data_IF_735968154420
#
_entry.id   IF_735968154420
#
_cell.length_a   1.000
_cell.length_b   1.000
_cell.length_c   1.000
_cell.angle_alpha   90.00
_cell.angle_beta   90.00
_cell.angle_gamma   90.00
#
_symmetry.space_group_name_H-M   'P 1'
#
loop_
_entity.id
_entity.type
_entity.pdbx_description
1 polymer ?
#
# COMPACT_ATOMS: atom_id res chain seq x y z
N UNK A 1 -53.49 3.43 2.04
CA UNK A 1 -52.45 3.18 1.23
C UNK A 1 -51.63 4.21 0.50
N UNK A 2 -50.84 4.94 2.04
CA UNK A 2 -49.99 6.15 1.01
C UNK A 2 -48.74 5.15 0.04
N UNK A 3 -48.82 6.27 -1.05
CA UNK A 3 -47.90 5.84 -2.26
C UNK A 3 -47.07 7.22 -2.40
N UNK A 4 -46.07 7.05 -1.75
CA UNK A 4 -44.96 8.11 -2.38
C UNK A 4 -44.43 7.61 -3.66
N UNK A 5 -43.76 8.66 -4.56
CA UNK A 5 -43.41 9.04 -5.81
C UNK A 5 -42.37 9.42 -5.30
N UNK A 6 -41.20 8.44 -5.95
CA UNK A 6 -39.64 9.08 -5.79
C UNK A 6 -39.26 9.09 -7.62
N UNK A 7 -39.38 10.38 -7.75
CA UNK A 7 -38.70 10.48 -8.67
C UNK A 7 -37.22 9.73 -9.48
N UNK A 8 -36.95 8.58 -10.46
CA UNK A 8 -35.81 7.93 -10.34
C UNK A 8 -34.92 9.02 -11.27
N UNK A 9 -35.13 10.47 -12.18
CA UNK A 9 -34.43 11.25 -12.66
C UNK A 9 -34.89 12.85 -12.37
N UNK A 10 -34.21 13.51 -11.91
CA UNK A 10 -33.88 14.76 -12.33
C UNK A 10 -34.43 15.56 -13.30
N UNK A 11 -35.32 16.85 -13.68
CA UNK A 11 -35.64 16.99 -15.03
C UNK A 11 -34.53 17.56 -15.57
N UNK A 12 -33.51 17.59 -15.33
CA UNK A 12 -31.89 18.01 -15.57
C UNK A 12 -31.03 17.94 -15.97
N UNK A 13 -31.02 16.08 -16.04
CA UNK A 13 -30.09 15.36 -16.60
C UNK A 13 -29.69 15.38 -17.73
N UNK A 14 -28.23 15.74 -17.92
CA UNK A 14 -27.69 15.91 -19.09
C UNK A 14 -27.05 14.43 -19.74
N UNK A 15 -26.55 14.00 -20.42
CA UNK A 15 -25.76 13.29 -20.35
C UNK A 15 -24.47 12.33 -19.85
N UNK A 16 -24.30 13.66 -18.97
CA UNK A 16 -22.65 13.21 -18.16
C UNK A 16 -23.72 12.68 -17.16
N UNK A 17 -24.53 12.55 -16.60
CA UNK A 17 -25.49 12.09 -15.69
C UNK A 17 -25.73 10.96 -15.86
N UNK A 18 -26.09 10.02 -17.07
CA UNK A 18 -26.24 8.56 -17.63
C UNK A 18 -24.75 8.06 -17.21
N UNK A 19 -23.64 8.46 -17.71
CA UNK A 19 -22.15 8.41 -17.69
C UNK A 19 -21.25 8.36 -16.72
N UNK A 20 -21.87 9.10 -15.40
CA UNK A 20 -21.43 9.05 -14.10
C UNK A 20 -22.18 7.72 -13.16
N UNK A 21 -22.00 6.74 -13.94
CA UNK A 21 -21.92 5.17 -12.96
C UNK A 21 -21.53 5.32 -11.46
N UNK A 22 -21.62 6.10 -10.43
CA UNK A 22 -21.59 5.60 -9.59
C UNK A 22 -21.72 3.86 -9.11
N UNK A 23 -20.98 3.07 -9.67
CA UNK A 23 -20.90 2.24 -8.87
C UNK A 23 -20.81 2.40 -7.40
N UNK A 24 -21.91 2.23 -6.58
CA UNK A 24 -21.59 2.69 -5.10
C UNK A 24 -21.08 1.31 -4.40
N UNK A 25 -20.60 1.27 -4.06
CA UNK A 25 -19.78 0.57 -3.54
C UNK A 25 -20.13 -0.01 -2.18
N UNK A 26 -20.90 -0.79 -2.14
CA UNK A 26 -21.66 -1.46 -0.93
C UNK A 26 -20.18 -1.60 -0.07
N UNK A 27 -20.70 -1.40 1.58
CA UNK A 27 -19.25 -1.57 2.59
C UNK A 27 -19.08 -3.16 2.76
N UNK A 28 -18.05 -3.54 2.25
CA UNK A 28 -17.99 -4.94 2.32
C UNK A 28 -16.77 -5.06 3.24
N UNK A 29 -16.76 -6.43 4.39
CA UNK A 29 -15.55 -6.60 5.18
C UNK A 29 -14.59 -7.13 4.32
N UNK A 30 -13.52 -6.96 4.11
CA UNK A 30 -12.54 -7.91 3.90
C UNK A 30 -10.94 -7.60 4.10
N UNK A 31 -10.58 -8.91 3.65
CA UNK A 31 -8.96 -9.02 3.86
C UNK A 31 -8.02 -7.93 3.03
N UNK A 32 -7.18 -6.80 3.32
CA UNK A 32 -6.38 -5.99 2.67
C UNK A 32 -5.16 -6.36 3.25
N UNK A 33 -3.89 -6.00 2.01
CA UNK A 33 -2.62 -5.88 2.53
C UNK A 33 -2.63 -4.19 2.20
N UNK A 34 -2.11 -2.83 3.20
CA UNK A 34 -2.36 -1.74 3.34
C UNK A 34 -0.75 -1.27 3.06
N UNK A 35 -0.76 -0.20 2.36
CA UNK A 35 0.47 0.30 2.14
C UNK A 35 0.52 1.83 2.68
N UNK A 36 0.89 2.72 3.86
CA UNK A 36 1.64 3.83 3.13
C UNK A 36 2.77 4.31 3.19
N UNK A 37 3.20 5.21 2.50
CA UNK A 37 4.82 5.30 1.72
C UNK A 37 4.40 7.07 2.28
N UNK A 38 5.21 7.89 2.77
CA UNK A 38 5.73 9.14 3.09
C UNK A 38 6.94 9.69 2.30
N UNK A 39 7.00 10.73 2.19
CA UNK A 39 8.32 11.54 1.58
C UNK A 39 8.87 11.86 2.93
N UNK A 40 10.29 11.55 3.01
CA UNK A 40 10.87 12.54 4.24
C UNK A 40 11.07 14.28 3.79
N UNK A 41 11.14 14.81 4.83
CA UNK A 41 11.74 16.46 4.70
C UNK A 41 10.90 17.22 4.31
N UNK A 42 9.99 16.80 3.48
CA UNK A 42 8.78 17.55 2.49
C UNK A 42 8.70 18.40 2.97
N UNK A 43 8.27 18.98 4.66
CA UNK A 43 8.12 20.22 5.12
C UNK A 43 9.44 21.32 5.36
N UNK A 44 10.67 20.48 5.75
CA UNK A 44 11.99 21.34 5.30
C UNK A 44 12.65 21.60 3.99
N UNK A 45 11.83 20.68 3.11
CA UNK A 45 12.16 21.09 1.74
C UNK A 45 11.16 22.31 1.05
N UNK A 46 10.09 22.25 1.69
CA UNK A 46 8.76 23.34 1.48
C UNK A 46 9.23 24.62 1.72
N UNK A 47 9.96 24.68 3.28
CA UNK A 47 10.28 25.83 3.76
C UNK A 47 11.64 26.64 2.95
N UNK A 48 12.93 25.79 2.17
CA UNK A 48 14.01 26.00 1.26
C UNK A 48 13.39 26.47 0.05
N UNK A 49 12.38 26.03 -0.78
CA UNK A 49 12.53 26.17 -2.02
C UNK A 49 11.31 27.12 -2.54
N UNK A 50 11.12 27.75 -3.58
CA UNK A 50 9.91 27.58 -4.21
C UNK A 50 8.90 27.51 -4.14
N UNK A 51 7.46 27.21 -3.97
CA UNK A 51 6.34 26.69 -4.12
C UNK A 51 6.16 25.57 -5.43
N UNK A 52 6.59 26.28 -6.73
CA UNK A 52 6.36 25.62 -7.52
C UNK A 52 7.35 24.08 -7.87
N UNK A 53 8.68 24.56 -6.72
CA UNK A 53 9.49 23.66 -7.41
C UNK A 53 9.16 22.07 -6.34
N UNK A 54 8.88 22.53 -4.96
CA UNK A 54 8.53 21.83 -3.75
C UNK A 54 6.92 20.56 -4.68
N UNK A 55 5.96 21.49 -5.24
CA UNK A 55 4.62 20.73 -5.93
C UNK A 55 5.27 19.80 -7.33
N UNK A 56 6.44 20.14 -8.07
CA UNK A 56 6.81 19.60 -8.84
C UNK A 56 7.70 18.10 -8.29
N UNK A 57 8.43 18.46 -7.65
CA UNK A 57 8.96 17.28 -6.87
C UNK A 57 8.55 16.00 -5.58
N UNK A 58 7.46 16.48 -5.75
CA UNK A 58 5.87 16.23 -5.04
C UNK A 58 4.87 15.20 -5.70
N UNK A 59 4.77 15.82 -6.65
CA UNK A 59 4.01 15.03 -7.59
C UNK A 59 5.14 14.02 -8.58
N UNK A 60 5.78 14.08 -8.97
CA UNK A 60 7.43 13.33 -9.73
C UNK A 60 7.08 12.05 -8.23
N UNK A 61 7.54 12.63 -7.02
CA UNK A 61 7.49 11.11 -6.44
C UNK A 61 6.20 10.05 -6.35
N UNK A 62 5.38 11.57 -5.75
CA UNK A 62 3.99 10.66 -5.96
C UNK A 62 3.69 9.54 -7.35
N UNK A 63 3.71 10.22 -8.58
CA UNK A 63 3.71 8.79 -9.52
C UNK A 63 4.55 7.87 -9.85
N UNK A 64 6.01 8.24 -8.89
CA UNK A 64 6.71 6.86 -9.53
C UNK A 64 6.29 5.79 -8.21
N UNK A 65 5.83 6.37 -7.11
CA UNK A 65 4.96 5.69 -6.19
C UNK A 65 3.94 4.75 -6.53
N UNK A 66 3.23 5.71 -7.36
CA UNK A 66 1.78 5.06 -7.56
C UNK A 66 2.29 4.13 -8.78
N UNK A 67 3.06 4.48 -9.71
CA UNK A 67 3.69 3.41 -10.70
C UNK A 67 3.67 2.03 -10.17
N UNK A 68 4.50 1.85 -9.22
CA UNK A 68 5.04 0.79 -8.25
C UNK A 68 4.00 -0.24 -7.87
N UNK A 69 3.09 0.68 -7.42
CA UNK A 69 1.54 0.35 -6.61
C UNK A 69 1.04 -0.35 -7.64
N UNK A 70 0.73 0.03 -8.67
CA UNK A 70 -0.11 -0.26 -10.03
C UNK A 70 0.59 -1.57 -10.74
N UNK A 71 1.91 -1.16 -11.08
CA UNK A 71 2.83 -2.58 -11.62
C UNK A 71 2.77 -3.82 -10.67
N UNK A 72 2.44 -3.24 -9.07
CA UNK A 72 3.09 -4.74 -8.44
C UNK A 72 1.26 -5.35 -8.09
N UNK A 73 -0.16 -4.85 -8.78
CA UNK A 73 -0.93 -5.46 -8.84
C UNK A 73 -1.78 -4.88 -7.57
N UNK A 74 -1.10 -3.37 -6.74
CA UNK A 74 -2.49 -2.46 -5.75
C UNK A 74 -2.69 -1.34 -6.65
N UNK A 75 -3.56 -0.91 -5.94
CA UNK A 75 -4.52 0.20 -6.32
C UNK A 75 -4.05 1.73 -5.30
N UNK A 76 -3.63 2.80 -5.47
CA UNK A 76 -3.43 4.03 -5.51
C UNK A 76 -4.74 3.96 -4.95
N UNK A 77 -5.19 4.87 -3.58
CA UNK A 77 -6.14 4.94 -2.99
C UNK A 77 -6.43 6.71 -2.17
N UNK A 78 -5.48 6.99 -1.72
CA UNK A 78 -5.65 8.06 -1.08
C UNK A 78 -4.00 9.14 -0.50
N UNK A 79 -4.10 10.23 -1.58
CA UNK A 79 -3.16 11.26 -1.40
C UNK A 79 -3.20 11.84 -0.29
N UNK A 80 -2.01 11.55 0.97
CA UNK A 80 -2.47 12.68 2.23
C UNK A 80 -1.00 13.39 2.44
N UNK A 81 -1.21 14.67 1.24
CA UNK A 81 -0.33 15.69 1.72
C UNK A 81 0.99 14.91 0.39
N UNK A 82 2.26 14.86 0.78
CA UNK A 82 3.16 13.91 0.37
C UNK A 82 3.31 12.38 0.14
N UNK A 83 2.62 11.91 0.83
CA UNK A 83 2.38 10.09 1.05
C UNK A 83 1.22 10.07 -0.36
N UNK A 84 1.23 8.28 0.10
CA UNK A 84 0.22 7.59 -0.84
C UNK A 84 -0.32 6.46 0.30
N UNK A 85 -1.66 6.20 0.45
CA UNK A 85 -2.46 5.05 1.00
C UNK A 85 -2.67 4.25 -0.43
N UNK A 86 -1.70 3.25 -0.14
CA UNK A 86 -2.05 2.19 -1.66
C UNK A 86 -3.06 0.78 -0.62
N UNK A 87 -3.60 -0.10 -1.56
CA UNK A 87 -4.76 -1.21 -0.66
C UNK A 87 -4.23 -2.14 -2.33
N UNK A 88 -3.95 -3.41 -1.16
CA UNK A 88 -3.77 -4.79 -2.22
C UNK A 88 -4.74 -5.61 -1.55
N UNK A 89 -5.03 -6.96 -2.60
CA UNK A 89 -6.21 -7.24 -2.42
C UNK A 89 -7.67 -7.41 -2.54
N UNK A 90 -7.75 -6.14 -3.57
CA UNK A 90 -9.05 -6.30 -4.11
C UNK A 90 -10.00 -7.34 -5.09
N UNK A 91 -9.11 -7.72 -5.79
CA UNK A 91 -9.25 -9.31 -6.74
C UNK A 91 -8.61 -9.93 -6.69
N UNK A 92 -7.87 -10.32 -5.08
CA UNK A 92 -6.71 -11.20 -5.36
C UNK A 92 -6.65 -11.88 -3.82
N UNK A 93 -6.06 -12.81 -3.71
CA UNK A 93 -6.33 -13.90 -1.88
C UNK A 93 -5.51 -13.42 -1.21
N UNK A 94 -5.68 -13.35 0.21
CA UNK A 94 -4.59 -12.67 0.91
C UNK A 94 -3.32 -12.75 1.08
N UNK A 95 -2.55 -14.00 0.16
CA UNK A 95 -1.12 -14.18 0.28
C UNK A 95 -0.83 -13.33 -0.72
N UNK A 96 -1.33 -13.31 -1.67
CA UNK A 96 -0.81 -12.91 -3.20
C UNK A 96 -0.99 -11.03 -3.00
N UNK A 97 -1.93 -10.71 -1.99
CA UNK A 97 -2.32 -9.24 -1.18
C UNK A 97 -1.18 -8.84 -0.91
N UNK A 98 -0.27 -9.78 0.08
CA UNK A 98 0.54 -8.97 0.81
C UNK A 98 2.01 -9.66 0.03
N UNK A 99 2.08 -10.57 -0.91
CA UNK A 99 3.20 -10.22 -1.66
C UNK A 99 3.48 -9.30 -2.68
N UNK A 100 2.03 -8.93 -3.42
CA UNK A 100 1.86 -7.68 -4.09
C UNK A 100 2.29 -6.29 -3.34
N UNK A 101 1.86 -6.05 -2.66
CA UNK A 101 2.23 -5.09 -0.92
C UNK A 101 3.93 -4.96 -0.99
N UNK A 102 4.63 -6.17 -0.40
CA UNK A 102 5.99 -6.22 -0.59
C UNK A 102 6.73 -5.65 -1.74
N UNK A 103 6.23 -6.48 -2.43
CA UNK A 103 7.13 -6.15 -4.03
C UNK A 103 6.62 -4.89 -4.53
N UNK A 104 5.60 -4.44 -4.51
CA UNK A 104 5.20 -2.41 -4.38
C UNK A 104 6.67 -2.02 -3.70
N UNK A 105 6.54 -2.26 -2.55
CA UNK A 105 7.74 -1.72 -2.00
C UNK A 105 9.35 -1.52 -2.10
N UNK A 106 9.10 -2.96 -2.73
CA UNK A 106 11.07 -2.86 -3.53
C UNK A 106 10.48 -1.78 -4.86
N UNK A 107 9.76 -1.78 -5.69
CA UNK A 107 9.47 -0.95 -6.69
C UNK A 107 9.59 -0.39 -6.39
N UNK A 108 9.53 0.41 -5.55
CA UNK A 108 8.93 2.37 -4.76
C UNK A 108 10.54 2.70 -4.83
N UNK A 109 11.78 1.79 -4.52
CA UNK A 109 12.83 1.87 -4.17
C UNK A 109 13.83 2.07 -5.41
N UNK A 110 13.66 0.94 -6.03
CA UNK A 110 14.23 1.43 -7.23
C UNK A 110 13.45 2.70 -8.00
N UNK A 111 12.35 2.82 -8.55
CA UNK A 111 11.82 4.09 -9.02
C UNK A 111 12.22 5.61 -8.36
N UNK A 112 12.45 5.57 -6.92
CA UNK A 112 12.81 6.46 -6.28
C UNK A 112 14.35 6.84 -6.86
N UNK A 113 15.30 5.51 -6.43
CA UNK A 113 16.28 5.90 -7.11
C UNK A 113 16.34 6.11 -8.27
N UNK A 114 15.87 5.62 -9.71
CA UNK A 114 16.09 6.52 -10.68
C UNK A 114 15.59 7.94 -10.64
N UNK A 115 14.50 8.53 -9.84
CA UNK A 115 14.29 9.84 -9.91
C UNK A 115 15.37 10.57 -9.45
N UNK A 116 15.86 9.85 -8.09
CA UNK A 116 17.14 10.77 -7.71
C UNK A 116 18.44 10.50 -8.50
N UNK A 117 18.47 9.91 -9.68
CA UNK A 117 19.56 10.34 -10.61
C UNK A 117 19.47 11.22 -11.36
N UNK A 118 18.22 11.08 -11.59
CA UNK A 118 17.65 12.10 -12.79
C UNK A 118 18.00 13.34 -12.22
N UNK A 119 17.13 13.55 -10.95
CA UNK A 119 17.93 14.79 -10.11
C UNK A 119 19.67 15.35 -9.65
N UNK A 120 20.23 14.25 -9.82
CA UNK A 120 21.51 14.18 -9.45
C UNK A 120 22.20 15.32 -9.27
N UNK A 121 22.06 16.00 -10.74
CA UNK A 121 22.75 17.52 -11.53
C UNK A 121 21.62 19.21 -10.47
N UNK A 122 20.85 18.46 -10.35
CA UNK A 122 19.73 19.30 -9.80
C UNK A 122 19.57 19.49 -8.78
N UNK A 123 19.82 18.51 -7.94
CA UNK A 123 19.37 18.33 -6.38
C UNK A 123 20.49 17.94 -5.50
N UNK A 124 20.63 18.72 -4.25
CA UNK A 124 21.88 18.35 -3.15
C UNK A 124 21.71 17.06 -2.62
N UNK A 125 20.06 16.80 -2.30
CA UNK A 125 19.52 16.32 -1.30
C UNK A 125 19.09 15.08 -1.53
N UNK A 126 19.35 13.81 -1.91
CA UNK A 126 18.44 12.81 -2.48
C UNK A 126 16.44 12.42 -1.80
N UNK A 127 16.27 12.69 -2.75
CA UNK A 127 14.90 11.70 -2.28
C UNK A 127 14.90 10.68 -1.16
N UNK A 128 14.00 10.82 -0.23
CA UNK A 128 13.80 9.62 0.87
C UNK A 128 12.39 9.29 1.52
N UNK A 129 12.09 8.46 2.01
CA UNK A 129 10.82 7.74 1.83
C UNK A 129 10.83 7.13 3.00
N UNK A 130 9.52 6.93 3.64
CA UNK A 130 9.28 5.49 4.29
C UNK A 130 8.51 4.85 4.31
N UNK A 131 8.32 3.56 4.31
CA UNK A 131 6.81 2.78 4.09
C UNK A 131 6.59 1.82 5.24
N UNK A 132 5.16 2.00 5.55
CA UNK A 132 4.54 1.10 6.33
C UNK A 132 3.73 -0.08 5.40
N UNK A 133 3.78 -1.17 6.36
CA UNK A 133 2.79 -2.21 5.11
C UNK A 133 2.12 -3.07 6.64
N UNK A 134 1.38 -3.51 6.62
CA UNK A 134 0.21 -4.36 7.23
C UNK A 134 -0.71 -4.58 6.61
N UNK A 135 -1.13 -5.79 7.00
CA UNK A 135 -2.59 -6.81 6.25
C UNK A 135 -3.58 -7.15 7.56
N UNK A 136 -4.62 -6.84 7.18
CA UNK A 136 -5.79 -7.80 7.86
C UNK A 136 -7.27 -6.98 7.76
N UNK A 137 -8.06 -7.47 7.95
CA UNK A 137 -9.42 -7.59 7.71
C UNK A 137 -9.71 -5.42 8.14
N UNK A 138 -10.61 -5.48 7.06
CA UNK A 138 -10.59 -3.90 6.45
C UNK A 138 -12.55 -3.91 6.45
N UNK A 139 -12.91 -2.62 6.13
CA UNK A 139 -14.51 -2.55 5.43
C UNK A 139 -13.90 -1.60 4.69
N UNK A 140 -14.26 -1.83 3.56
CA UNK A 140 -13.95 -0.95 2.06
C UNK A 140 -15.23 -0.72 1.67
N UNK A 141 -15.65 0.74 1.12
CA UNK A 141 -17.07 1.26 0.78
C UNK A 141 -16.57 2.97 0.45
N UNK A 142 -17.84 3.46 -0.37
CA UNK A 142 -17.62 4.61 -0.56
C UNK A 142 -17.93 5.34 0.69
N UNK A 143 -17.10 6.94 0.64
CA UNK A 143 -16.94 7.14 1.91
C UNK A 143 -16.77 9.03 1.43
N UNK A 144 -17.50 9.55 1.98
CA UNK A 144 -17.44 11.20 1.52
C UNK A 144 -19.58 11.82 1.94
N UNK A 145 -19.00 13.06 1.27
CA UNK A 145 -20.67 13.61 0.58
C UNK A 145 -20.72 14.37 -0.51
N UNK A 146 -21.62 14.12 -1.18
CA UNK A 146 -22.10 14.39 -2.43
C UNK A 146 -21.04 13.95 -3.54
N UNK A 147 -20.47 15.02 -4.17
CA UNK A 147 -19.33 14.94 -5.00
C UNK A 147 -17.74 14.65 -4.61
N UNK A 148 -17.69 14.57 -3.37
CA UNK A 148 -16.65 14.01 -2.80
C UNK A 148 -16.89 12.72 -2.04
N UNK A 149 -16.87 12.23 -3.15
CA UNK A 149 -17.04 10.52 -2.68
C UNK A 149 -15.66 9.76 -2.75
N UNK A 150 -15.40 9.34 -2.13
CA UNK A 150 -14.00 7.99 -2.35
C UNK A 150 -14.43 6.27 -1.86
N UNK A 151 -14.12 5.65 -2.88
CA UNK A 151 -13.99 4.56 -2.24
C UNK A 151 -12.54 4.19 -1.11
N UNK A 152 -12.50 3.82 -0.18
CA UNK A 152 -11.53 3.89 0.79
C UNK A 152 -11.66 2.48 1.85
N UNK A 153 -10.66 1.79 2.39
CA UNK A 153 -10.62 1.40 3.35
C UNK A 153 -10.48 1.81 4.80
N UNK A 154 -11.23 1.41 5.69
CA UNK A 154 -11.29 1.57 7.24
C UNK A 154 -11.20 0.85 7.94
N UNK A 155 -10.61 0.50 8.75
CA UNK A 155 -10.09 -0.30 10.12
C UNK A 155 -8.86 -0.51 10.56
N UNK A 156 -8.76 -0.85 12.12
CA UNK A 156 -7.53 -1.02 12.90
C UNK A 156 -6.62 -1.46 12.12
N UNK A 157 -6.42 -2.03 10.87
CA UNK A 157 -5.75 -2.23 9.88
C UNK A 157 -5.24 -0.99 9.05
N UNK A 158 -5.78 -0.16 8.92
CA UNK A 158 -5.39 1.04 7.60
C UNK A 158 -4.67 2.33 9.19
N UNK A 159 -5.30 1.82 10.32
CA UNK A 159 -4.27 2.91 11.55
C UNK A 159 -3.25 2.37 11.51
N UNK A 160 -3.05 0.82 11.55
CA UNK A 160 -1.90 0.43 12.07
C UNK A 160 -0.75 0.48 11.12
N UNK A 161 -1.25 0.49 9.61
CA UNK A 161 -0.21 0.68 8.64
C UNK A 161 0.08 2.35 8.47
N UNK A 162 -0.35 2.75 8.55
CA UNK A 162 0.03 4.65 9.32
C UNK A 162 0.95 4.45 10.15
N UNK A 163 0.63 3.66 11.20
CA UNK A 163 2.01 4.40 12.10
C UNK A 163 2.93 3.06 12.40
N UNK A 164 3.39 2.17 11.23
CA UNK A 164 4.19 1.79 10.66
C UNK A 164 4.97 2.61 9.93
N UNK A 165 4.17 3.47 9.22
CA UNK A 165 5.25 3.95 8.12
C UNK A 165 5.45 4.95 9.31
N UNK A 166 5.19 5.94 10.37
CA UNK A 166 5.74 6.77 10.82
C UNK A 166 7.02 6.17 11.86
N UNK A 167 6.61 5.07 12.26
CA UNK A 167 8.15 4.52 12.85
C UNK A 167 9.16 3.90 11.89
N UNK A 168 9.65 3.96 10.87
CA UNK A 168 10.02 4.22 9.69
C UNK A 168 11.01 5.41 10.30
N UNK A 169 10.82 6.70 10.92
CA UNK A 169 11.87 7.64 11.17
C UNK A 169 12.44 7.09 12.16
N UNK A 170 11.47 6.52 13.53
CA UNK A 170 12.42 6.56 14.49
C UNK A 170 13.22 5.11 14.69
N UNK A 171 12.93 4.45 13.62
CA UNK A 171 13.45 3.17 13.35
C UNK A 171 15.20 2.96 12.04
N UNK A 172 15.19 4.33 11.43
CA UNK A 172 16.14 4.87 10.86
C UNK A 172 16.56 3.87 9.52
N UNK A 173 14.81 3.04 8.90
CA UNK A 173 14.99 2.24 7.86
C UNK A 173 13.74 2.94 6.89
N UNK A 174 13.65 1.83 5.56
CA UNK A 174 12.85 2.30 4.91
C UNK A 174 11.76 1.70 4.98
N UNK A 175 11.55 0.26 5.56
CA UNK A 175 10.01 -0.43 5.63
C UNK A 175 10.39 -0.93 7.22
N UNK A 176 8.88 -0.41 7.72
CA UNK A 176 8.60 -1.28 8.45
C UNK A 176 7.24 -2.25 8.26
N UNK A 177 7.44 -3.57 8.67
CA UNK A 177 6.03 -4.42 7.80
C UNK A 177 5.53 -5.19 8.94
N UNK A 178 4.43 -5.74 9.03
CA UNK A 178 4.28 -6.55 10.23
C UNK A 178 4.36 -7.68 10.06
N UNK A 179 4.66 -8.55 11.08
CA UNK A 179 5.12 -10.07 10.95
C UNK A 179 4.22 -10.92 10.61
N UNK A 180 2.93 -10.76 10.60
CA UNK A 180 1.67 -11.25 10.09
C UNK A 180 1.40 -10.78 8.41
N UNK A 181 1.84 -9.71 8.24
CA UNK A 181 1.81 -9.41 6.62
C UNK A 181 3.02 -10.30 5.92
N UNK A 182 4.29 -10.18 6.64
CA UNK A 182 5.64 -11.23 5.91
C UNK A 182 4.89 -12.63 5.83
N UNK A 183 4.38 -13.53 7.02
CA UNK A 183 3.21 -14.59 7.32
C UNK A 183 2.69 -14.79 6.21
N UNK A 184 1.34 -13.95 6.02
CA UNK A 184 0.47 -13.89 5.26
C UNK A 184 0.80 -14.55 3.82
N UNK A 185 2.43 -13.86 3.54
CA UNK A 185 2.66 -13.64 2.03
C UNK A 185 3.43 -14.86 1.75
N UNK A 186 3.52 -16.04 2.60
CA UNK A 186 3.94 -17.14 2.49
C UNK A 186 5.90 -17.10 2.50
N UNK A 187 6.11 -15.72 2.92
CA UNK A 187 7.87 -15.89 3.38
C UNK A 187 8.13 -16.17 4.80
N UNK A 188 9.57 -16.34 4.29
CA UNK A 188 10.17 -17.05 5.99
C UNK A 188 10.73 -15.53 6.10
N UNK A 189 10.16 -15.53 7.31
CA UNK A 189 11.48 -14.19 8.22
C UNK A 189 12.74 -13.89 7.95
N UNK A 190 13.57 -15.30 7.75
CA UNK A 190 14.93 -15.23 7.62
C UNK A 190 15.90 -13.80 7.02
N UNK A 191 16.42 -13.24 7.40
CA UNK A 191 16.72 -11.91 6.97
C UNK A 191 16.65 -10.50 7.54
N UNK A 192 15.43 -10.55 8.57
CA UNK A 192 14.71 -9.56 8.81
C UNK A 192 14.50 -9.05 10.11
N UNK A 193 15.41 -8.40 10.45
CA UNK A 193 15.30 -7.98 12.16
C UNK A 193 14.01 -7.64 12.60
N UNK A 194 13.47 -8.45 13.71
CA UNK A 194 12.24 -8.55 14.71
C UNK A 194 12.69 -7.48 15.58
N UNK A 195 11.21 -6.97 15.41
CA UNK A 195 11.30 -5.49 17.34
C UNK A 195 9.51 -5.82 17.44
N UNK A 196 9.49 -5.96 18.67
CA UNK A 196 7.97 -5.90 19.31
C UNK A 196 7.71 -4.09 19.40
N UNK A 197 6.51 -4.09 19.11
CA UNK A 197 5.90 -2.62 19.62
C UNK A 197 4.64 -2.77 19.94
N UNK A 198 5.17 -0.95 20.74
CA UNK A 198 3.64 -1.01 21.25
C UNK A 198 2.86 0.02 20.38
N UNK A 199 2.10 -0.37 19.41
CA UNK A 199 1.04 0.76 18.31
C UNK A 199 0.25 1.66 19.39
N UNK A 200 0.20 2.48 19.49
CA UNK A 200 -0.79 3.22 20.30
C UNK A 200 -2.38 2.65 19.48
N UNK A 201 -3.34 2.96 20.38
CA UNK A 201 -4.55 2.29 20.13
C UNK A 201 -4.76 1.27 19.21
N UNK A 202 -3.44 0.00 19.22
CA UNK A 202 -3.40 -1.48 19.22
C UNK A 202 -3.80 -2.21 20.36
N UNK A 203 -4.30 -3.16 20.55
CA UNK A 203 -4.57 -3.12 22.13
C UNK A 203 -3.34 -4.85 22.68
N UNK A 204 -2.52 -5.07 21.49
CA UNK A 204 -1.60 -6.04 21.69
C UNK A 204 -0.09 -5.31 21.09
N UNK A 205 1.17 -5.49 21.84
CA UNK A 205 2.34 -5.73 21.24
C UNK A 205 2.69 -6.22 20.20
N UNK A 206 2.82 -5.49 18.79
CA UNK A 206 3.28 -6.18 16.88
C UNK A 206 4.20 -6.23 17.14
N UNK A 207 4.70 -7.90 16.92
CA UNK A 207 5.88 -7.71 15.89
C UNK A 207 5.86 -7.19 14.60
N UNK A 208 7.00 -6.53 14.56
CA UNK A 208 7.41 -6.18 13.25
C UNK A 208 8.25 -6.23 12.93
N UNK A 209 8.86 -6.01 11.06
CA UNK A 209 10.20 -6.48 10.83
C UNK A 209 10.57 -5.15 10.17
N UNK A 210 11.91 -4.81 10.31
CA UNK A 210 12.56 -3.72 9.57
C UNK A 210 13.38 -3.91 8.59
N UNK A 211 13.05 -3.08 7.42
CA UNK A 211 14.05 -3.36 6.15
C UNK A 211 14.80 -2.13 6.02
N UNK A 212 16.05 -1.92 5.94
CA UNK A 212 16.45 -0.90 6.05
C UNK A 212 16.87 0.00 4.88
N UNK A 213 17.00 -1.17 3.60
CA UNK A 213 16.85 -0.62 2.19
C UNK A 213 15.59 -1.50 1.52
N UNK A 214 14.44 -1.13 1.26
CA UNK A 214 13.15 -1.69 0.50
C UNK A 214 13.84 -2.40 -0.76
N UNK A 215 14.93 -2.12 -1.85
CA UNK A 215 15.13 -3.16 -2.48
C UNK A 215 15.87 -3.88 -2.31
N UNK A 216 16.16 -4.23 -1.02
CA UNK A 216 16.19 -5.48 -0.41
C UNK A 216 15.61 -6.94 -0.30
N UNK A 217 14.11 -6.23 0.02
CA UNK A 217 12.98 -7.24 -0.77
C UNK A 217 12.74 -7.99 -1.85
N UNK A 218 13.16 -7.31 -2.65
CA UNK A 218 13.26 -8.48 -3.73
C UNK A 218 13.78 -9.36 -3.91
N UNK A 219 15.14 -9.64 -3.10
CA UNK A 219 15.75 -10.64 -3.10
C UNK A 219 14.85 -11.72 -1.90
N UNK A 220 14.24 -11.41 -1.24
CA UNK A 220 13.25 -12.32 -0.58
C UNK A 220 12.10 -13.12 -1.19
N UNK A 221 11.91 -12.78 -2.38
CA UNK A 221 10.82 -13.15 -3.36
C UNK A 221 11.38 -14.23 -4.37
N UNK A 222 12.98 -13.55 -5.04
CA UNK A 222 13.34 -14.62 -6.01
C UNK A 222 13.94 -16.32 -5.28
N UNK A 223 13.78 -16.06 -3.81
CA UNK A 223 13.86 -16.96 -3.03
C UNK A 223 12.84 -17.93 -2.72
N UNK A 224 12.07 -17.28 -2.61
CA UNK A 224 10.70 -18.09 -2.35
C UNK A 224 10.19 -18.53 -3.61
N UNK A 225 10.35 -17.71 -5.06
CA UNK A 225 10.00 -18.16 -5.91
C UNK A 225 10.54 -19.93 -6.74
N UNK A 226 11.71 -19.68 -6.13
CA UNK A 226 12.24 -20.84 -6.37
C UNK A 226 12.34 -22.01 -5.31
N UNK A 227 12.51 -21.68 -4.33
CA UNK A 227 11.50 -22.47 -3.54
C UNK A 227 10.23 -22.97 -3.84
N UNK A 228 9.45 -22.30 -4.09
CA UNK A 228 8.09 -23.16 -4.57
C UNK A 228 8.33 -23.66 -6.28
N UNK A 229 9.39 -23.53 -6.67
CA UNK A 229 9.50 -24.58 -7.82
C UNK A 229 10.41 -25.61 -7.76
N UNK A 230 10.56 -26.05 -6.44
CA UNK A 230 11.36 -26.88 -6.11
C UNK A 230 10.90 -28.23 -5.24
N UNK A 231 9.45 -27.82 -5.26
CA UNK A 231 9.31 -28.87 -4.65
C UNK A 231 8.65 -30.30 -5.29
N UNK A 232 8.85 -31.26 -4.98
CA UNK A 232 9.04 -32.34 -5.76
C UNK A 232 7.15 -32.86 -5.71
N UNK A 233 6.54 -33.35 -6.85
CA UNK A 233 5.33 -34.03 -7.20
C UNK A 233 5.52 -35.22 -6.49
N UNK A 234 5.70 -35.43 -5.28
CA UNK A 234 5.25 -36.92 -4.84
C UNK A 234 4.41 -36.70 -3.55
N UNK A 235 3.02 -36.71 -4.42
CA UNK A 235 1.62 -36.60 -3.68
C UNK A 235 0.76 -37.25 -4.79
N UNK A 236 0.93 -38.31 -5.75
CA UNK A 236 0.10 -38.79 -6.93
C UNK A 236 0.40 -40.40 -6.78
N UNK A 237 1.31 -40.81 -6.25
CA UNK A 237 0.97 -42.41 -6.75
C UNK A 237 1.32 -43.46 -6.02
N UNK A 238 0.46 -43.25 -4.32
CA UNK A 238 0.23 -44.09 -3.56
C UNK A 238 -1.48 -44.35 -2.90
N UNK A 239 -2.51 -43.94 -4.10
CA UNK A 239 -4.04 -44.06 -3.85
C UNK A 239 -3.95 -45.27 -4.76
N UNK A 240 -3.64 -45.25 -5.50
CA UNK A 240 -3.74 -46.59 -6.79
C UNK A 240 -2.76 -47.73 -6.86
N UNK A 241 -3.13 -48.39 -6.09
CA UNK A 241 -2.68 -49.82 -6.17
C UNK A 241 -3.67 -50.65 -4.87
N UNK A 242 -4.26 -51.91 -5.60
CA UNK A 242 -5.40 -52.98 -4.94
C UNK A 242 -4.39 -53.50 -4.36
#
# INVERSE_FOLDING_TARGET
SDISLVPILPPQADTSFVYGKSQTHLSEERYLACMFVDMRGSTEMAQKRLPFDTVFIVNRFLAAVSQAVMEAGGQPNQYVGDGLLALFGLNTDRATACRQALNAAAMVAGNVDHLNKMFAEAERNPIRFGIGVHAGEVITGDIGYRDTVVFTALGDTVNVTARLEELTKELECQVVLSDEALKTAGLAPSGLPSREIVIRGHARPMTVRTVADAASLSAIFDTAVDAALTEPQERLASAGAA
#
